data_IF_182120332587
#
_entry.id   IF_182120332587
#
_cell.length_a   1.000
_cell.length_b   1.000
_cell.length_c   1.000
_cell.angle_alpha   90.00
_cell.angle_beta   90.00
_cell.angle_gamma   90.00
#
_symmetry.space_group_name_H-M   'P 1'
#
loop_
_entity.id
_entity.type
_entity.pdbx_description
1 polymer ?
#
# COMPACT_ATOMS: atom_id res chain seq x y z
N UNK A 1 -4.66 -2.68 -12.60
CA UNK A 1 -3.82 -3.49 -11.72
C UNK A 1 -4.85 -2.81 -10.10
N UNK A 2 -5.74 -3.86 -9.90
CA UNK A 2 -6.60 -3.51 -8.54
C UNK A 2 -6.10 -3.56 -7.29
N UNK A 3 -6.17 -2.75 -6.28
CA UNK A 3 -5.25 -2.32 -5.44
C UNK A 3 -5.75 -3.91 -3.97
N UNK A 4 -5.17 -4.95 -4.34
CA UNK A 4 -4.90 -5.65 -3.73
C UNK A 4 -4.43 -5.59 -1.71
N UNK A 5 -5.25 -6.20 -1.18
CA UNK A 5 -5.86 -6.17 -0.07
C UNK A 5 -4.49 -6.00 1.00
N UNK A 6 -3.84 -5.22 1.61
CA UNK A 6 -2.15 -5.32 1.87
C UNK A 6 -2.78 -4.88 3.51
N UNK A 7 -3.26 -6.21 4.10
CA UNK A 7 -3.63 -6.26 5.82
C UNK A 7 -2.12 -6.49 6.43
N UNK A 8 -1.80 -5.29 7.58
CA UNK A 8 -1.20 -5.57 8.74
C UNK A 8 -0.11 -4.81 8.47
N UNK A 9 0.87 -3.84 7.61
CA UNK A 9 1.69 -3.32 7.50
C UNK A 9 2.43 -1.90 7.18
N UNK A 10 1.10 -2.02 5.79
CA UNK A 10 1.19 -0.55 4.82
C UNK A 10 -0.21 0.40 4.61
N UNK A 11 -1.02 -1.05 4.91
CA UNK A 11 -2.68 -0.58 4.81
C UNK A 11 -3.65 -1.50 6.05
N UNK A 12 -3.97 -0.56 6.65
CA UNK A 12 -4.97 -0.73 7.96
C UNK A 12 -5.93 -1.94 7.71
N UNK A 13 -6.65 -2.38 8.73
CA UNK A 13 -7.85 -3.25 8.60
C UNK A 13 -8.88 -2.38 7.56
N UNK A 14 -9.00 -0.81 7.52
CA UNK A 14 -9.88 -0.53 6.61
C UNK A 14 -9.56 -0.32 5.22
N UNK A 15 -8.48 -0.59 4.84
CA UNK A 15 -7.86 -0.03 3.34
C UNK A 15 -7.07 1.55 3.30
N UNK A 16 -7.48 1.74 4.58
CA UNK A 16 -6.17 2.93 4.77
C UNK A 16 -4.72 2.86 4.27
N UNK A 17 -3.68 3.37 3.67
CA UNK A 17 -2.25 3.40 3.78
C UNK A 17 -1.86 4.02 4.95
N UNK A 18 -1.13 3.74 5.99
CA UNK A 18 -0.35 4.37 7.25
C UNK A 18 0.59 5.02 6.42
N UNK A 19 0.58 6.07 6.92
CA UNK A 19 1.45 7.20 6.10
C UNK A 19 2.50 6.99 6.70
N UNK A 20 2.93 6.54 8.07
CA UNK A 20 4.03 6.43 9.32
C UNK A 20 4.72 4.98 8.52
N UNK A 21 4.11 3.87 7.93
CA UNK A 21 4.75 3.29 7.08
C UNK A 21 5.07 3.02 5.70
N UNK A 22 5.06 4.30 4.67
CA UNK A 22 5.19 4.53 3.81
C UNK A 22 6.30 5.60 3.96
N UNK A 23 7.28 5.10 3.40
CA UNK A 23 8.44 6.44 3.20
C UNK A 23 8.46 7.78 3.19
N UNK A 24 7.66 7.56 1.38
CA UNK A 24 7.57 8.83 0.75
C UNK A 24 6.35 9.85 1.36
N UNK A 25 5.42 9.08 2.32
CA UNK A 25 4.62 9.85 2.57
C UNK A 25 5.18 10.22 4.42
N UNK A 26 5.55 9.72 5.11
CA UNK A 26 6.43 10.08 6.21
C UNK A 26 6.97 11.53 6.54
N UNK A 27 7.88 11.29 4.90
CA UNK A 27 8.70 12.17 4.88
C UNK A 27 8.44 13.05 3.64
N UNK A 28 7.13 13.66 3.50
CA UNK A 28 6.09 14.55 2.15
C UNK A 28 7.32 15.45 1.90
N UNK A 29 7.36 15.56 0.74
CA UNK A 29 8.46 16.84 0.00
C UNK A 29 7.50 17.44 -1.03
N UNK A 30 7.23 18.56 -1.17
CA UNK A 30 6.86 18.87 -2.44
C UNK A 30 6.91 18.82 -3.76
N UNK A 31 7.92 18.28 -3.72
CA UNK A 31 8.72 17.63 -4.87
C UNK A 31 8.09 15.99 -5.58
N UNK A 32 7.63 15.62 -4.41
CA UNK A 32 6.53 14.33 -4.63
C UNK A 32 5.59 14.25 -5.47
N UNK A 33 5.42 13.35 -6.03
CA UNK A 33 4.51 13.10 -7.32
C UNK A 33 3.54 12.22 -6.91
N UNK A 34 1.71 11.74 -7.10
CA UNK A 34 1.18 10.37 -7.59
C UNK A 34 2.32 9.50 -7.76
N UNK A 35 2.71 9.55 -8.85
CA UNK A 35 3.44 8.78 -9.68
C UNK A 35 4.50 8.31 -8.57
N UNK A 36 5.15 8.84 -7.51
CA UNK A 36 6.23 8.41 -6.79
C UNK A 36 5.35 7.53 -5.94
N UNK A 37 4.13 8.25 -5.51
CA UNK A 37 3.48 7.25 -4.66
C UNK A 37 3.49 5.63 -4.78
N UNK A 38 2.52 6.14 -6.38
CA UNK A 38 2.37 4.82 -6.57
C UNK A 38 3.77 3.90 -6.91
N UNK A 39 4.44 4.13 -7.23
CA UNK A 39 5.76 3.50 -7.48
C UNK A 39 6.45 2.40 -6.32
N UNK A 40 6.13 3.50 -4.92
CA UNK A 40 6.39 3.09 -3.81
C UNK A 40 5.55 2.01 -3.26
N UNK A 41 4.26 2.35 -3.65
CA UNK A 41 3.27 1.13 -3.33
C UNK A 41 3.66 0.22 -3.98
N UNK A 42 4.19 -0.08 -5.36
CA UNK A 42 4.16 -1.08 -5.67
C UNK A 42 5.54 -1.47 -5.69
N UNK A 43 6.54 -1.14 -5.14
CA UNK A 43 8.00 -1.42 -4.42
C UNK A 43 7.76 -2.40 -3.15
N UNK A 44 6.34 -1.78 -2.63
CA UNK A 44 6.42 -2.21 -1.27
C UNK A 44 5.58 -3.63 -1.53
N UNK A 45 4.50 -3.99 -2.37
CA UNK A 45 3.92 -5.26 -2.83
C UNK A 45 5.01 -5.93 -3.36
N UNK A 46 6.11 -5.81 -3.86
CA UNK A 46 6.89 -6.94 -4.38
C UNK A 46 7.81 -7.08 -3.55
N UNK A 47 8.16 -6.59 -2.00
CA UNK A 47 9.26 -6.51 -1.55
C UNK A 47 8.81 -8.21 -0.48
N UNK A 48 10.07 -8.83 -0.19
CA UNK A 48 10.11 -9.80 0.86
C UNK A 48 9.32 -10.31 1.96
N UNK A 49 8.90 -9.36 2.50
CA UNK A 49 8.02 -9.32 3.31
C UNK A 49 6.07 -9.21 3.16
N UNK A 50 5.68 -8.88 1.73
CA UNK A 50 4.69 -8.73 1.61
C UNK A 50 4.12 -9.84 0.47
N UNK A 51 5.11 -9.72 -0.38
CA UNK A 51 5.09 -11.21 -1.40
C UNK A 51 4.14 -12.24 -0.97
N UNK A 52 4.78 -13.31 -0.08
CA UNK A 52 3.96 -13.98 0.76
C UNK A 52 2.60 -13.74 1.74
N UNK A 53 2.04 -13.01 1.31
CA UNK A 53 1.03 -12.63 2.41
C UNK A 53 -0.06 -13.39 1.64
N UNK A 54 -0.93 -13.94 2.39
CA UNK A 54 -2.67 -14.41 1.71
C UNK A 54 -2.88 -13.05 1.51
N UNK A 55 -3.46 -12.88 0.22
CA UNK A 55 -4.52 -12.15 -0.65
C UNK A 55 -5.92 -12.50 -0.35
N UNK A 56 -7.11 -11.47 -0.18
CA UNK A 56 -8.29 -12.00 -0.31
C UNK A 56 -8.75 -12.30 -1.56
N UNK A 57 -9.52 -12.88 -1.39
CA UNK A 57 -10.17 -13.27 -2.68
C UNK A 57 -9.87 -12.37 -3.81
N UNK A 58 -9.94 -12.36 -5.20
CA UNK A 58 -9.76 -11.27 -6.14
C UNK A 58 -11.69 -10.85 -6.23
N UNK A 59 -11.44 -9.17 -6.27
CA UNK A 59 -12.75 -9.04 -6.78
C UNK A 59 -13.32 -8.27 -5.18
N UNK A 60 -12.77 -8.44 -4.33
CA UNK A 60 -13.18 -7.68 -3.08
C UNK A 60 -13.08 -6.60 -2.95
N UNK A 61 -13.80 -5.97 -2.11
CA UNK A 61 -14.01 -3.81 -2.02
C UNK A 61 -14.16 -4.07 -0.43
N UNK A 62 -13.62 -3.07 -0.17
CA UNK A 62 -13.66 -2.17 1.05
C UNK A 62 -15.15 -1.23 1.18
N UNK A 63 -16.09 -1.52 1.78
CA UNK A 63 -17.35 -0.80 2.65
C UNK A 63 -16.46 0.93 2.60
N UNK A 64 -17.23 1.39 2.17
CA UNK A 64 -16.59 2.66 2.70
C UNK A 64 -17.36 3.51 3.87
#
# INVERSE_FOLDING_TARGET
MTLTRWTGMIIGSNGVVDPRATAVLAKWQNSHSIQIILQELWRLMISKETMKLPQPPEGQCYSN
#
